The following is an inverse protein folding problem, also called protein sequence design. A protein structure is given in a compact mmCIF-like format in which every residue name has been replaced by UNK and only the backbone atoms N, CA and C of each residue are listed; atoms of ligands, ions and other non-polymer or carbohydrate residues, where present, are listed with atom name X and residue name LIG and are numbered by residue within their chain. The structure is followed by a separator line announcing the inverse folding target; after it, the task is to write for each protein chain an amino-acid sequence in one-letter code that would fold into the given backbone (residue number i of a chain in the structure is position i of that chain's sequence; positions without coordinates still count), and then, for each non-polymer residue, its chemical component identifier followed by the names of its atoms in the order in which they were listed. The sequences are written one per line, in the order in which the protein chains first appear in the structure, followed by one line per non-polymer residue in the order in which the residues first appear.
data_IF_239757163062
#
_entry.id   IF_239757163062
#
_cell.length_a   1.000
_cell.length_b   1.000
_cell.length_c   1.000
_cell.angle_alpha   90.00
_cell.angle_beta   90.00
_cell.angle_gamma   90.00
#
_symmetry.space_group_name_H-M   'P 1'
#
loop_
_entity.id
_entity.type
_entity.pdbx_description
1 polymer ?
#
# COMPACT_ATOMS: atom_id res chain seq x y z
N UNK A 1 11.16 3.14 13.29
CA UNK A 1 9.95 3.60 13.26
C UNK A 1 8.38 2.78 13.73
N UNK A 2 8.55 2.42 14.65
CA UNK A 2 7.13 1.45 15.24
C UNK A 2 6.40 2.97 16.18
N UNK A 3 5.22 2.58 15.95
CA UNK A 3 4.01 3.38 16.63
C UNK A 3 4.65 2.69 18.43
N UNK A 4 4.58 2.99 19.91
CA UNK A 4 4.79 2.98 20.75
C UNK A 4 3.22 2.30 21.25
N UNK A 5 2.05 2.35 20.46
CA UNK A 5 0.82 2.48 20.88
C UNK A 5 0.48 1.16 19.24
N UNK A 6 -0.78 0.36 19.25
CA UNK A 6 -1.46 -0.21 18.59
C UNK A 6 -2.30 0.40 17.91
N UNK A 7 -1.81 0.88 16.57
CA UNK A 7 -2.85 1.34 15.33
C UNK A 7 -3.33 0.41 14.24
N UNK A 8 -4.89 0.38 14.55
CA UNK A 8 -5.29 -0.77 14.50
C UNK A 8 -5.85 0.12 12.75
N UNK A 9 -5.74 -1.22 11.78
CA UNK A 9 -5.75 -1.18 10.12
C UNK A 9 -6.94 -0.17 9.76
N UNK A 10 -6.87 0.53 8.83
CA UNK A 10 -7.65 1.42 8.35
C UNK A 10 -8.34 1.12 7.15
N UNK A 11 -9.78 0.88 6.86
CA UNK A 11 -10.43 0.60 5.35
C UNK A 11 -10.80 2.03 4.83
N UNK A 12 -10.75 2.41 4.05
CA UNK A 12 -11.37 3.74 3.62
C UNK A 12 -11.85 3.73 1.95
N UNK A 13 -12.17 4.44 1.80
CA UNK A 13 -13.05 4.75 0.15
C UNK A 13 -12.11 4.38 -1.09
N UNK A 14 -12.74 3.39 -2.06
CA UNK A 14 -11.58 3.24 -3.03
C UNK A 14 -11.55 4.84 -3.84
N UNK A 15 -11.82 5.84 -3.76
CA UNK A 15 -11.62 6.66 -4.47
C UNK A 15 -10.53 7.98 -3.53
N UNK A 16 -10.43 7.28 -2.19
CA UNK A 16 -9.64 8.07 -1.06
C UNK A 16 -8.17 8.37 -1.44
N UNK A 17 -7.79 9.30 -1.50
CA UNK A 17 -6.57 10.15 -1.43
C UNK A 17 -5.56 9.18 0.25
N UNK A 18 -4.78 9.11 0.41
CA UNK A 18 -3.82 8.80 1.31
C UNK A 18 -2.88 9.47 1.10
N UNK A 19 -2.53 10.69 2.48
CA UNK A 19 -1.32 11.33 2.35
C UNK A 19 -0.47 10.37 3.86
N UNK A 20 0.85 10.50 3.42
CA UNK A 20 1.83 10.35 4.32
C UNK A 20 3.01 11.31 4.18
N UNK A 21 3.33 11.59 5.17
CA UNK A 21 3.92 12.85 5.80
C UNK A 21 5.14 11.80 6.14
N UNK A 22 6.46 12.47 5.96
CA UNK A 22 7.52 12.49 7.01
C UNK A 22 8.56 13.31 7.12
N UNK A 23 8.30 13.91 8.04
CA UNK A 23 9.64 14.95 8.73
C UNK A 23 10.60 14.20 9.18
N UNK A 24 10.93 13.86 10.26
CA UNK A 24 11.74 13.40 11.05
C UNK A 24 12.65 12.12 11.43
N UNK A 25 12.82 11.04 9.74
CA UNK A 25 13.15 10.46 9.65
C UNK A 25 14.84 10.09 8.77
N UNK A 26 15.51 9.68 9.39
CA UNK A 26 17.17 9.63 8.85
C UNK A 26 16.95 8.93 7.02
N UNK A 27 16.06 7.80 7.00
CA UNK A 27 15.77 7.02 5.78
C UNK A 27 13.98 6.83 5.38
N UNK A 28 13.63 7.09 4.43
CA UNK A 28 12.90 6.78 3.72
C UNK A 28 12.88 5.88 2.46
N UNK A 29 12.34 4.89 2.46
CA UNK A 29 11.64 4.20 1.21
C UNK A 29 9.99 3.65 0.94
N UNK A 30 10.25 3.87 0.10
CA UNK A 30 8.43 3.40 -0.81
C UNK A 30 8.71 2.08 -1.45
N UNK A 31 8.27 1.03 -1.32
CA UNK A 31 8.20 -0.20 -2.12
C UNK A 31 6.46 -0.68 -2.79
N UNK A 32 6.54 -0.97 -3.93
CA UNK A 32 5.50 -1.26 -4.91
C UNK A 32 5.08 -2.77 -4.89
N UNK A 33 4.10 -3.11 -4.79
CA UNK A 33 4.19 -4.70 -5.10
C UNK A 33 5.65 -5.45 -4.32
N UNK A 34 6.05 -5.26 -3.16
CA UNK A 34 6.95 -5.74 -2.78
C UNK A 34 7.97 -5.61 -3.60
N UNK A 35 8.55 -5.27 -4.57
CA UNK A 35 9.60 -4.98 -5.73
C UNK A 35 10.15 -3.69 -5.95
N UNK A 36 11.06 -3.11 -6.22
CA UNK A 36 11.45 -1.70 -6.55
C UNK A 36 11.48 -0.81 -5.98
N UNK A 37 12.20 -0.92 -4.52
CA UNK A 37 12.39 0.04 -3.58
C UNK A 37 13.05 1.46 -4.04
N UNK A 38 11.82 2.25 -3.82
CA UNK A 38 12.82 3.93 -4.08
C UNK A 38 13.37 4.97 -2.91
N UNK A 39 14.18 5.00 -2.69
CA UNK A 39 14.35 5.88 -1.89
C UNK A 39 14.14 7.60 -2.02
N UNK A 40 13.46 7.89 -0.80
CA UNK A 40 12.54 9.56 -0.70
C UNK A 40 13.32 10.47 0.13
N UNK A 41 14.44 11.58 -0.15
CA UNK A 41 15.18 12.41 0.48
C UNK A 41 13.78 13.45 1.57
N UNK A 42 14.05 13.58 3.10
CA UNK A 42 13.44 14.25 3.83
C UNK A 42 14.00 15.26 3.93
N UNK A 43 12.50 16.07 3.96
CA UNK A 43 11.27 15.95 4.68
C UNK A 43 10.29 15.41 3.33
N UNK A 44 9.47 14.50 3.79
CA UNK A 44 9.09 14.33 2.04
C UNK A 44 7.42 13.90 2.73
N UNK A 45 6.35 14.05 0.98
CA UNK A 45 4.98 14.27 1.22
C UNK A 45 4.89 12.82 0.71
N UNK A 46 4.30 11.86 0.49
CA UNK A 46 3.99 10.62 -0.21
C UNK A 46 2.10 10.41 -0.39
N UNK A 47 1.87 10.46 -1.91
CA UNK A 47 -0.13 10.42 -1.82
C UNK A 47 0.07 9.00 -2.57
N UNK A 48 -1.05 8.31 -2.03
CA UNK A 48 -1.48 7.04 -2.59
C UNK A 48 -2.76 7.43 -2.97
N UNK A 49 -3.19 7.35 -4.29
CA UNK A 49 -4.58 7.57 -4.67
C UNK A 49 -4.66 6.53 -5.75
N UNK A 50 -5.96 6.37 -6.22
CA UNK A 50 -6.42 4.65 -6.57
C UNK A 50 -5.92 5.44 -8.44
N UNK A 51 -5.06 4.32 -8.74
CA UNK A 51 -4.82 4.44 -10.54
C UNK A 51 -5.87 4.86 -11.32
N UNK A 52 -5.69 5.69 -12.21
CA UNK A 52 -6.83 5.85 -13.55
C UNK A 52 -7.01 4.66 -14.35
N UNK A 53 -5.89 4.31 -14.57
CA UNK A 53 -5.52 2.58 -15.19
C UNK A 53 -5.73 1.57 -14.34
N UNK A 54 -6.90 0.52 -14.37
CA UNK A 54 -6.57 -0.45 -13.80
C UNK A 54 -6.04 -1.79 -14.57
N UNK A 55 -5.60 -2.77 -13.67
CA UNK A 55 -5.12 -3.94 -14.19
C UNK A 55 -5.47 -4.90 -14.79
N UNK A 56 -5.94 -5.22 -16.29
CA UNK A 56 -6.21 -6.31 -16.63
C UNK A 56 -6.17 -7.79 -16.43
N UNK A 57 -6.99 -8.34 -15.66
CA UNK A 57 -6.46 -9.96 -15.39
C UNK A 57 -6.90 -10.56 -16.86
N UNK A 58 -6.59 -11.52 -17.02
CA UNK A 58 -6.90 -12.72 -18.34
C UNK A 58 -7.15 -14.04 -17.39
N UNK A 59 -8.04 -14.49 -17.44
CA UNK A 59 -8.54 -16.14 -17.09
C UNK A 59 -9.92 -16.15 -16.59
N UNK A 60 -10.46 -17.40 -15.87
CA UNK A 60 -11.62 -17.39 -15.11
C UNK A 60 -11.46 -16.59 -13.99
N UNK A 61 -12.63 -15.52 -13.32
CA UNK A 61 -12.81 -15.32 -12.60
C UNK A 61 -12.47 -16.15 -11.04
N UNK A 62 -11.44 -16.12 -10.52
CA UNK A 62 -11.34 -16.78 -9.59
C UNK A 62 -12.52 -16.61 -8.30
N UNK A 63 -12.83 -17.57 -7.43
CA UNK A 63 -13.48 -17.76 -6.63
C UNK A 63 -12.32 -17.59 -5.28
N UNK A 64 -12.82 -16.50 -4.70
CA UNK A 64 -11.67 -15.83 -3.81
C UNK A 64 -11.54 -16.84 -2.34
N UNK A 65 -12.74 -16.95 -2.05
CA UNK A 65 -12.84 -17.97 -0.83
C UNK A 65 -12.04 -19.45 -1.25
N UNK A 66 -12.35 -19.86 -2.40
CA UNK A 66 -11.31 -21.53 -2.99
C UNK A 66 -10.12 -21.24 -3.07
N UNK A 67 -9.59 -19.69 -3.52
CA UNK A 67 -8.31 -19.71 -3.27
C UNK A 67 -7.55 -19.45 -1.88
N UNK A 68 -8.54 -18.96 -1.14
CA UNK A 68 -7.95 -18.88 0.39
C UNK A 68 -7.67 -20.05 0.75
N UNK A 69 -8.99 -20.94 0.57
CA UNK A 69 -8.58 -22.55 1.12
C UNK A 69 -6.81 -22.98 0.87
N UNK A 70 -6.41 -23.04 -0.51
CA UNK A 70 -5.18 -23.36 -0.41
C UNK A 70 -4.11 -22.78 0.31
N UNK A 71 -4.27 -21.82 0.98
CA UNK A 71 -2.87 -21.41 1.77
C UNK A 71 -3.06 -21.96 3.21
N UNK A 72 -3.79 -22.59 3.54
CA UNK A 72 -3.91 -23.54 4.66
C UNK A 72 -3.25 -24.60 5.04
#
# INVERSE_FOLDING_TARGET
MCGVEGMPPLVVDGDCEVTVAVDDADHTVVVSDGRRPHEIETPAEITVSRAETPVRLVGPVADFFAALDKLS
#
